data_IF_951310049776
#
_entry.id   IF_951310049776
#
_cell.length_a   1.000
_cell.length_b   1.000
_cell.length_c   1.000
_cell.angle_alpha   90.00
_cell.angle_beta   90.00
_cell.angle_gamma   90.00
#
_symmetry.space_group_name_H-M   'P 1'
#
loop_
_entity.id
_entity.type
_entity.pdbx_description
1 polymer ?
#
# COMPACT_ATOMS: atom_id res chain seq x y z
N UNK A 1 58.17 -39.59 -0.66
CA UNK A 1 57.93 -38.57 -2.12
C UNK A 1 56.10 -38.24 -1.84
N UNK A 2 55.23 -38.79 -1.21
CA UNK A 2 53.97 -38.27 -1.32
C UNK A 2 53.76 -37.37 -0.30
N UNK A 3 54.75 -37.86 0.94
CA UNK A 3 54.66 -36.80 1.64
C UNK A 3 55.24 -35.60 1.66
N UNK A 4 55.89 -35.30 0.73
CA UNK A 4 56.88 -34.42 0.70
C UNK A 4 55.73 -33.45 -0.29
N UNK A 5 54.97 -33.98 -1.13
CA UNK A 5 53.57 -33.56 -2.27
C UNK A 5 52.76 -32.88 -1.12
N UNK A 6 52.68 -33.76 -0.39
CA UNK A 6 51.21 -33.08 0.48
C UNK A 6 51.65 -32.40 1.28
N UNK A 7 53.08 -32.36 1.76
CA UNK A 7 53.48 -31.41 2.47
C UNK A 7 53.41 -29.85 1.48
N UNK A 8 53.87 -30.13 0.40
CA UNK A 8 54.08 -28.88 -0.60
C UNK A 8 52.60 -28.30 -0.70
N UNK A 9 51.70 -29.41 -1.64
CA UNK A 9 50.29 -29.05 -1.78
C UNK A 9 49.53 -28.39 -0.23
N UNK A 10 49.64 -28.86 0.77
CA UNK A 10 48.94 -27.96 2.17
C UNK A 10 49.93 -26.69 2.41
N UNK A 11 51.01 -26.19 2.13
CA UNK A 11 51.40 -25.24 2.26
C UNK A 11 51.02 -24.43 1.11
N UNK A 12 50.89 -24.33 -0.24
CA UNK A 12 50.46 -23.34 -0.93
C UNK A 12 48.37 -23.45 -1.13
N UNK A 13 48.00 -24.25 -0.36
CA UNK A 13 46.73 -24.03 -0.38
C UNK A 13 46.42 -23.27 0.98
N UNK A 14 47.29 -23.55 2.03
CA UNK A 14 47.51 -22.49 3.00
C UNK A 14 47.58 -21.07 2.97
N UNK A 15 48.27 -20.88 2.10
CA UNK A 15 49.17 -19.46 1.66
C UNK A 15 48.17 -18.90 0.70
N UNK A 16 47.68 -19.78 -0.60
CA UNK A 16 46.65 -19.03 -1.92
C UNK A 16 45.12 -18.96 -0.94
N UNK A 17 44.47 -19.69 -0.48
CA UNK A 17 43.48 -19.86 -0.49
C UNK A 17 42.61 -19.51 0.98
N UNK A 18 43.17 -19.11 2.23
CA UNK A 18 42.97 -18.95 3.24
C UNK A 18 43.13 -17.18 3.45
N UNK A 19 41.88 -16.43 3.83
CA UNK A 19 41.56 -14.93 3.17
C UNK A 19 42.69 -14.66 4.78
N UNK A 20 44.01 -14.00 4.29
CA UNK A 20 44.45 -13.49 5.58
C UNK A 20 44.05 -12.45 6.52
N UNK A 21 42.66 -12.28 5.99
CA UNK A 21 41.79 -11.14 6.78
C UNK A 21 41.50 -12.04 8.30
N UNK A 22 42.10 -10.97 9.59
CA UNK A 22 41.62 -11.77 10.98
C UNK A 22 39.94 -11.92 11.13
N UNK A 23 39.63 -13.48 10.81
CA UNK A 23 37.91 -13.58 11.34
C UNK A 23 36.99 -12.73 12.26
N UNK A 24 36.15 -12.51 12.43
CA UNK A 24 35.40 -11.62 13.05
C UNK A 24 35.01 -11.94 14.58
N UNK A 25 35.98 -13.18 14.71
CA UNK A 25 36.17 -13.29 16.44
C UNK A 25 37.41 -13.27 16.82
N UNK A 26 38.42 -12.72 15.69
CA UNK A 26 39.90 -13.04 16.29
C UNK A 26 40.25 -11.65 17.38
N UNK A 27 41.07 -11.74 17.78
CA UNK A 27 41.40 -10.56 18.97
C UNK A 27 41.98 -9.27 18.10
N UNK A 28 42.49 -9.37 17.44
CA UNK A 28 42.72 -8.24 15.98
C UNK A 28 41.75 -7.80 15.28
N UNK A 29 40.74 -8.27 14.97
CA UNK A 29 39.26 -7.83 14.57
C UNK A 29 38.61 -7.04 15.38
N UNK A 30 38.59 -7.47 16.49
CA UNK A 30 38.05 -6.55 17.69
C UNK A 30 38.81 -5.42 18.15
N UNK A 31 39.95 -5.43 18.31
CA UNK A 31 40.63 -4.47 18.54
C UNK A 31 40.75 -3.07 17.18
N UNK A 32 40.20 -3.68 16.33
CA UNK A 32 40.09 -2.66 14.91
C UNK A 32 39.15 -2.41 14.83
N UNK A 33 38.03 -2.62 15.77
CA UNK A 33 36.62 -2.17 15.65
C UNK A 33 36.75 -0.27 16.04
N UNK A 34 36.53 0.60 15.13
CA UNK A 34 36.28 1.28 15.39
C UNK A 34 35.18 1.49 16.53
N UNK A 35 35.51 3.27 17.38
CA UNK A 35 35.05 3.55 18.71
C UNK A 35 33.34 3.29 18.45
N UNK A 36 31.96 2.65 19.45
CA UNK A 36 31.09 3.66 19.39
C UNK A 36 30.98 5.02 18.65
N UNK A 37 30.05 4.80 17.80
CA UNK A 37 29.60 6.44 17.27
C UNK A 37 28.90 6.70 18.30
N UNK A 38 28.75 8.33 18.36
CA UNK A 38 27.31 8.75 19.50
C UNK A 38 26.49 8.50 18.66
N UNK A 39 25.28 8.26 19.79
CA UNK A 39 24.06 8.13 18.71
C UNK A 39 23.38 9.10 17.81
N UNK A 40 23.15 8.44 16.91
CA UNK A 40 22.62 8.87 15.51
C UNK A 40 21.77 9.40 15.95
N UNK A 41 21.22 10.90 15.37
CA UNK A 41 20.09 11.83 15.38
C UNK A 41 18.52 10.70 15.32
N UNK A 42 17.95 10.79 16.18
CA UNK A 42 16.72 10.02 15.79
C UNK A 42 15.95 10.25 14.59
N UNK A 43 15.90 9.17 13.51
CA UNK A 43 15.06 10.00 12.10
C UNK A 43 14.08 10.47 12.37
N UNK A 44 13.21 11.09 11.88
CA UNK A 44 11.58 11.74 11.51
C UNK A 44 11.10 10.52 11.01
N UNK A 45 11.69 9.28 10.23
CA UNK A 45 11.29 8.31 9.48
C UNK A 45 11.12 7.17 10.25
N UNK A 46 12.35 6.98 11.93
CA UNK A 46 12.09 5.92 12.77
C UNK A 46 10.90 5.75 13.37
N UNK A 47 9.52 6.57 13.66
CA UNK A 47 8.89 6.84 13.90
C UNK A 47 7.89 5.61 13.49
N UNK A 48 7.18 4.70 14.53
CA UNK A 48 6.43 3.13 14.03
C UNK A 48 5.05 3.96 13.51
N UNK A 49 4.57 3.49 12.04
CA UNK A 49 3.47 4.19 11.85
C UNK A 49 2.45 3.91 12.64
N UNK A 50 1.39 4.74 13.03
CA UNK A 50 0.56 4.98 13.98
C UNK A 50 -0.62 4.38 13.04
N UNK A 51 -0.94 3.04 12.63
CA UNK A 51 -2.21 2.69 11.81
C UNK A 51 -3.37 3.16 12.63
N UNK A 52 -4.76 3.69 11.90
CA UNK A 52 -5.91 3.40 12.66
C UNK A 52 -6.37 2.35 13.49
N UNK A 53 -7.09 2.42 14.42
CA UNK A 53 -7.56 1.17 14.87
C UNK A 53 -8.63 0.22 13.78
N UNK A 54 -8.98 -0.70 13.71
CA UNK A 54 -9.51 -1.58 12.71
C UNK A 54 -11.34 -0.70 13.38
N UNK A 55 -11.68 -0.13 14.36
CA UNK A 55 -12.95 0.59 14.47
C UNK A 55 -12.64 1.58 14.31
N UNK A 56 -11.79 2.64 13.93
CA UNK A 56 -11.43 3.73 13.02
C UNK A 56 -11.82 3.33 11.78
N UNK A 57 -10.80 2.56 11.26
CA UNK A 57 -10.76 2.10 9.85
C UNK A 57 -12.33 1.99 9.11
N UNK A 58 -13.28 1.20 9.95
CA UNK A 58 -14.43 1.01 9.45
C UNK A 58 -15.64 2.21 9.48
N UNK A 59 -15.45 3.16 10.54
CA UNK A 59 -15.94 3.40 10.78
C UNK A 59 -15.56 4.90 9.25
N UNK A 60 -14.71 4.45 9.15
CA UNK A 60 -14.00 5.81 7.53
C UNK A 60 -14.93 5.30 6.87
N UNK A 61 -14.96 3.57 6.27
CA UNK A 61 -15.76 3.26 4.79
C UNK A 61 -17.01 3.76 5.43
N UNK A 62 -17.27 3.58 6.45
CA UNK A 62 -18.95 3.87 6.55
C UNK A 62 -19.53 5.00 6.28
N UNK A 63 -18.70 5.88 6.68
CA UNK A 63 -19.09 7.49 6.30
C UNK A 63 -19.08 7.67 4.76
N UNK A 64 -17.78 6.59 4.06
CA UNK A 64 -17.36 6.97 2.62
C UNK A 64 -18.36 6.48 1.70
N UNK A 65 -19.13 5.35 2.30
CA UNK A 65 -20.07 4.58 1.70
C UNK A 65 -21.86 5.51 1.67
N UNK A 66 -21.69 6.38 2.91
CA UNK A 66 -22.95 7.50 2.86
C UNK A 66 -22.86 8.91 1.87
N UNK A 67 -21.34 9.07 2.04
CA UNK A 67 -20.84 10.22 1.03
C UNK A 67 -21.74 9.78 -0.32
N UNK A 68 -20.94 8.48 -0.76
CA UNK A 68 -20.80 8.31 -1.65
C UNK A 68 -22.79 7.84 -2.16
N UNK A 69 -23.67 7.50 -1.26
CA UNK A 69 -24.48 7.17 -2.02
C UNK A 69 -25.40 8.81 -2.11
N UNK A 70 -24.95 9.95 -1.50
CA UNK A 70 -25.47 11.02 -1.24
C UNK A 70 -25.47 11.70 -2.87
N UNK A 71 -23.70 11.43 -2.97
CA UNK A 71 -23.29 11.81 -4.30
C UNK A 71 -24.28 11.31 -5.43
N UNK A 72 -24.43 10.19 -5.45
CA UNK A 72 -25.53 9.06 -6.52
C UNK A 72 -26.52 9.80 -6.68
N UNK A 73 -27.37 10.29 -5.69
CA UNK A 73 -28.76 11.15 -5.62
C UNK A 73 -28.11 12.72 -5.51
N UNK A 74 -27.34 13.16 -5.99
CA UNK A 74 -27.24 14.48 -6.55
C UNK A 74 -26.89 14.51 -7.94
N UNK A 75 -26.07 13.20 -8.68
CA UNK A 75 -25.82 13.21 -9.59
C UNK A 75 -27.12 13.13 -10.47
N UNK A 76 -27.74 12.10 -10.13
CA UNK A 76 -29.02 11.41 -11.01
C UNK A 76 -30.15 13.11 -10.55
N UNK A 77 -30.17 13.93 -9.55
CA UNK A 77 -30.82 15.23 -10.01
C UNK A 77 -30.47 16.23 -10.69
N UNK A 78 -29.27 15.99 -11.08
CA UNK A 78 -28.66 17.16 -11.97
C UNK A 78 -28.98 16.81 -13.27
N UNK A 79 -29.05 15.42 -13.74
CA UNK A 79 -29.69 14.29 -14.85
C UNK A 79 -30.99 14.96 -15.28
N UNK A 80 -31.97 14.71 -14.04
CA UNK A 80 -32.61 14.78 -14.20
C UNK A 80 -33.16 16.31 -14.36
N UNK A 81 -32.96 17.28 -13.61
CA UNK A 81 -33.37 18.70 -14.18
C UNK A 81 -32.48 19.29 -15.27
N UNK A 82 -31.42 18.67 -15.79
CA UNK A 82 -31.08 18.69 -17.57
C UNK A 82 -32.00 18.58 -18.07
N UNK A 83 -32.34 17.30 -18.30
CA UNK A 83 -33.57 16.63 -19.05
C UNK A 83 -35.04 17.62 -18.94
N UNK A 84 -35.16 17.84 -17.97
CA UNK A 84 -36.88 18.64 -17.89
C UNK A 84 -36.30 19.93 -18.38
N UNK A 85 -35.47 20.55 -18.24
CA UNK A 85 -34.94 21.78 -18.85
C UNK A 85 -35.24 21.67 -20.86
N UNK A 86 -35.14 20.54 -21.11
CA UNK A 86 -35.25 19.88 -22.48
C UNK A 86 -36.19 19.40 -22.88
N UNK A 87 -37.63 19.74 -21.55
CA UNK A 87 -38.84 18.53 -22.08
C UNK A 87 -39.35 17.49 -21.63
N UNK A 88 -37.90 17.01 -21.59
CA UNK A 88 -37.68 15.15 -21.24
C UNK A 88 -38.14 14.52 -19.94
N UNK A 89 -39.68 13.94 -19.70
CA UNK A 89 -39.25 13.62 -18.50
C UNK A 89 -38.16 12.48 -18.11
N UNK A 90 -37.54 12.66 -17.08
CA UNK A 90 -36.67 11.90 -16.11
C UNK A 90 -37.31 10.35 -15.23
N UNK A 91 -37.10 9.34 -15.72
CA UNK A 91 -37.85 8.27 -14.48
C UNK A 91 -36.64 8.04 -13.61
N UNK A 92 -36.93 8.85 -12.28
CA UNK A 92 -35.59 8.81 -10.85
C UNK A 92 -36.02 6.68 -10.71
N UNK A 93 -34.61 6.25 -10.20
CA UNK A 93 -34.89 4.97 -10.19
C UNK A 93 -33.95 4.73 -8.92
N UNK A 94 -33.96 5.86 -7.97
CA UNK A 94 -33.93 5.53 -7.02
C UNK A 94 -34.48 5.45 -5.41
N UNK A 95 -34.75 4.68 -4.22
CA UNK A 95 -34.72 4.11 -3.55
C UNK A 95 -35.79 5.44 -2.68
N UNK A 96 -36.98 5.49 -2.45
CA UNK A 96 -37.71 6.37 -2.04
C UNK A 96 -38.47 7.90 -3.02
N UNK A 97 -38.12 7.52 -4.06
CA UNK A 97 -38.29 8.58 -5.40
C UNK A 97 -39.99 9.17 -5.42
N UNK A 98 -39.95 10.37 -5.51
CA UNK A 98 -41.66 10.83 -5.60
C UNK A 98 -42.48 9.81 -6.33
N UNK A 99 -41.99 9.51 -7.63
CA UNK A 99 -42.57 8.86 -8.76
C UNK A 99 -41.56 7.73 -8.90
N UNK A 100 -42.32 6.58 -9.38
CA UNK A 100 -42.09 5.16 -9.70
C UNK A 100 -41.62 4.70 -11.17
N UNK A 101 -41.14 4.03 -11.12
CA UNK A 101 -41.00 3.73 -13.02
C UNK A 101 -42.50 4.07 -13.78
N UNK A 102 -43.18 3.44 -13.27
CA UNK A 102 -44.66 3.45 -13.91
C UNK A 102 -45.24 4.14 -14.19
N UNK A 103 -44.55 5.55 -13.71
CA UNK A 103 -45.50 6.99 -13.82
C UNK A 103 -45.08 7.25 -15.34
N UNK A 104 -44.03 6.79 -16.00
CA UNK A 104 -43.27 7.36 -17.06
C UNK A 104 -43.05 6.62 -18.36
N UNK A 105 -43.77 5.20 -17.84
CA UNK A 105 -44.21 4.42 -19.03
C UNK A 105 -45.19 4.84 -20.40
N UNK A 106 -45.63 6.07 -20.37
CA UNK A 106 -46.88 6.12 -21.10
C UNK A 106 -46.15 7.03 -22.78
N UNK A 107 -44.94 6.86 -23.14
CA UNK A 107 -44.52 7.63 -23.73
C UNK A 107 -43.41 6.86 -25.06
N UNK A 108 -43.88 5.79 -25.37
CA UNK A 108 -43.27 5.25 -26.71
C UNK A 108 -44.60 4.29 -27.58
N UNK A 109 -45.73 4.50 -27.56
CA UNK A 109 -46.86 4.63 -28.22
C UNK A 109 -47.21 5.10 -29.25
N UNK A 110 -46.64 5.97 -30.02
CA UNK A 110 -46.94 6.37 -31.27
C UNK A 110 -45.93 7.38 -31.77
N UNK A 111 -45.11 6.60 -32.83
CA UNK A 111 -44.68 6.92 -34.29
C UNK A 111 -45.23 6.23 -35.23
#
# INVERSE_FOLDING_TARGET
MRDAIARALTWVLTTFLTPHRPGRHTADFLTAQPQPLPPAPVSPWSRPWTSPSKEEAAAFFRQQDAADQERRVKRERRRAAALAARGIDYPYTYDGAPFGPDAFAVTEASA
#
